data_IF_113911123105
#
_entry.id   IF_113911123105
#
_cell.length_a   1.000
_cell.length_b   1.000
_cell.length_c   1.000
_cell.angle_alpha   90.00
_cell.angle_beta   90.00
_cell.angle_gamma   90.00
#
_symmetry.space_group_name_H-M   'P 1'
#
loop_
_entity.id
_entity.type
_entity.pdbx_description
1 polymer ?
#
# COMPACT_ATOMS: atom_id res chain seq x y z
N UNK A 1 -13.81 32.70 5.58
CA UNK A 1 -14.67 31.69 5.06
C UNK A 1 -13.85 29.89 5.43
N UNK A 2 -14.80 29.11 5.89
CA UNK A 2 -14.21 28.24 6.33
C UNK A 2 -13.66 27.27 4.99
N UNK A 3 -13.06 26.42 4.85
CA UNK A 3 -12.79 25.63 3.51
C UNK A 3 -13.30 24.53 3.95
N UNK A 4 -13.91 24.15 2.59
CA UNK A 4 -14.76 22.80 2.62
C UNK A 4 -13.60 22.08 2.58
N UNK A 5 -13.66 20.45 3.70
CA UNK A 5 -13.15 19.33 3.38
C UNK A 5 -13.29 18.66 1.95
N UNK A 6 -12.50 18.36 1.45
CA UNK A 6 -12.85 18.01 -0.33
C UNK A 6 -11.98 16.81 -0.32
N UNK A 7 -13.04 15.65 -0.53
CA UNK A 7 -12.43 14.49 -1.15
C UNK A 7 -11.40 14.47 -2.08
N UNK A 8 -10.10 14.25 -2.52
CA UNK A 8 -9.68 14.45 -3.68
C UNK A 8 -9.21 12.46 -4.07
N UNK A 9 -9.52 12.42 -5.45
CA UNK A 9 -9.31 10.86 -5.75
C UNK A 9 -7.88 11.25 -5.96
N UNK A 10 -7.26 10.42 -5.70
CA UNK A 10 -5.37 9.92 -6.18
C UNK A 10 -5.39 8.48 -7.41
N UNK A 11 -4.83 9.30 -8.38
CA UNK A 11 -4.75 8.09 -9.77
C UNK A 11 -3.18 8.29 -10.22
N UNK A 12 -2.57 7.20 -9.99
CA UNK A 12 -0.91 7.20 -10.81
C UNK A 12 -0.89 5.73 -11.52
N UNK A 13 0.07 6.36 -12.43
CA UNK A 13 0.48 4.95 -13.59
C UNK A 13 1.64 4.36 -12.94
N UNK A 14 1.89 4.56 -12.10
CA UNK A 14 3.59 3.89 -11.29
C UNK A 14 2.56 2.96 -10.16
N UNK A 15 1.22 2.55 -9.99
CA UNK A 15 1.17 1.66 -9.38
C UNK A 15 -0.20 0.96 -9.92
N UNK A 16 -0.30 -0.31 -10.10
CA UNK A 16 -1.47 -1.09 -10.34
C UNK A 16 -2.76 0.10 -10.44
N UNK A 17 -3.36 0.29 -11.74
CA UNK A 17 -4.60 0.55 -11.84
C UNK A 17 -5.91 0.28 -10.63
N UNK A 18 -6.68 1.73 -10.72
CA UNK A 18 -7.80 0.74 -9.86
C UNK A 18 -9.21 0.63 -11.03
N UNK A 19 -9.38 -0.68 -11.18
CA UNK A 19 -10.11 -0.93 -12.59
C UNK A 19 -11.77 -1.57 -12.37
N UNK A 20 -11.87 -1.94 -10.80
CA UNK A 20 -12.77 -2.00 -10.28
C UNK A 20 -13.61 -0.69 -9.55
N UNK A 21 -14.56 -0.90 -8.85
CA UNK A 21 -15.20 0.06 -8.00
C UNK A 21 -14.93 1.08 -6.46
N UNK A 22 -13.24 1.36 -6.66
CA UNK A 22 -12.32 1.72 -6.11
C UNK A 22 -11.46 2.76 -6.17
N UNK A 23 -10.99 3.47 -5.35
CA UNK A 23 -9.58 4.84 -5.69
C UNK A 23 -8.13 4.04 -5.62
N UNK A 24 -7.21 4.56 -6.11
CA UNK A 24 -6.13 3.89 -5.39
C UNK A 24 -5.54 4.77 -4.08
N UNK A 25 -6.13 5.87 -3.67
CA UNK A 25 -6.53 6.29 -2.60
C UNK A 25 -7.32 7.81 -2.34
N UNK A 26 -7.50 8.06 -1.55
CA UNK A 26 -8.21 9.20 -1.07
C UNK A 26 -7.89 10.39 -0.02
N UNK A 27 -7.21 11.53 -0.85
CA UNK A 27 -6.69 12.28 0.44
C UNK A 27 -8.27 13.37 0.94
N UNK A 28 -8.09 13.38 1.86
CA UNK A 28 -9.01 14.34 3.01
C UNK A 28 -8.28 15.03 4.03
N UNK A 29 -8.58 16.58 3.90
CA UNK A 29 -7.70 17.41 4.86
C UNK A 29 -6.17 17.08 4.17
N UNK A 30 -5.49 16.84 5.56
CA UNK A 30 -3.95 16.17 5.69
C UNK A 30 -3.22 14.83 5.91
N UNK A 31 -4.50 14.17 5.45
CA UNK A 31 -4.54 12.59 5.14
C UNK A 31 -4.79 11.89 4.19
N UNK A 32 -3.99 10.91 3.91
CA UNK A 32 -4.26 10.02 2.64
C UNK A 32 -4.71 8.45 3.26
N UNK A 33 -5.39 7.89 2.43
CA UNK A 33 -6.05 6.37 2.86
C UNK A 33 -6.05 6.09 1.60
N UNK A 34 -4.85 5.30 1.84
CA UNK A 34 -5.03 4.22 0.03
C UNK A 34 -5.64 2.69 0.61
N UNK A 35 -6.19 2.41 -1.23
CA UNK A 35 -6.49 0.95 -1.23
C UNK A 35 -5.45 0.14 -0.76
N UNK A 36 -5.84 -1.18 -0.80
CA UNK A 36 -4.61 -2.81 -0.20
C UNK A 36 -3.93 -2.44 -1.35
N UNK A 37 -2.17 -2.74 -1.74
CA UNK A 37 -1.68 -2.62 -2.85
C UNK A 37 -1.06 -4.26 -2.88
N UNK A 38 -1.73 -5.03 -4.28
CA UNK A 38 -0.98 -6.40 -3.82
C UNK A 38 0.35 -6.11 -4.56
N UNK A 39 1.32 -7.07 -5.04
CA UNK A 39 2.06 -7.10 -5.97
C UNK A 39 2.22 -7.16 -7.32
N UNK A 40 1.24 -6.59 -8.06
CA UNK A 40 0.78 -6.32 -9.48
C UNK A 40 2.22 -5.28 -10.36
N UNK A 41 3.06 -5.96 -11.00
CA UNK A 41 3.48 -4.75 -11.35
C UNK A 41 3.00 -4.09 -12.74
N UNK A 42 3.11 -2.33 -12.22
CA UNK A 42 2.34 -1.76 -12.94
C UNK A 42 2.87 -2.12 -14.53
N UNK A 43 3.62 -2.09 -14.93
CA UNK A 43 3.89 -2.20 -16.46
C UNK A 43 3.40 -3.33 -17.52
N UNK A 44 3.28 -4.73 -16.16
CA UNK A 44 3.09 -6.05 -17.06
C UNK A 44 1.36 -6.37 -16.22
N UNK A 45 1.06 -5.91 -15.82
CA UNK A 45 -0.27 -6.09 -15.05
C UNK A 45 -0.27 -7.46 -14.18
N UNK A 46 0.75 -8.21 -14.21
CA UNK A 46 0.83 -9.39 -13.34
C UNK A 46 1.91 -9.57 -12.43
N UNK A 47 1.18 -10.65 -11.46
CA UNK A 47 2.09 -10.83 -10.04
C UNK A 47 3.54 -11.30 -10.57
N UNK A 48 4.46 -10.79 -11.14
CA UNK A 48 5.72 -12.00 -11.26
C UNK A 48 6.60 -13.00 -10.78
N UNK A 49 6.35 -13.13 -9.48
CA UNK A 49 6.66 -13.86 -8.41
C UNK A 49 6.25 -14.33 -7.59
N UNK A 50 6.77 -15.65 -7.12
CA UNK A 50 5.85 -16.50 -5.91
C UNK A 50 6.72 -16.12 -4.79
N UNK A 51 7.61 -15.57 -4.85
CA UNK A 51 8.60 -15.40 -3.51
C UNK A 51 7.76 -14.70 -3.15
N UNK A 52 8.07 -14.42 -1.33
CA UNK A 52 7.22 -13.42 -0.24
C UNK A 52 8.08 -12.76 -0.24
N UNK A 53 9.34 -12.48 0.06
CA UNK A 53 10.56 -11.32 -0.10
C UNK A 53 9.93 -10.86 -1.31
N UNK A 54 10.00 -11.19 -2.41
CA UNK A 54 9.53 -9.99 -4.06
C UNK A 54 8.49 -9.70 -3.70
N UNK A 55 7.80 -10.25 -3.53
CA UNK A 55 6.17 -9.80 -3.59
C UNK A 55 6.29 -8.69 -2.68
N UNK A 56 6.77 -9.11 -1.98
CA UNK A 56 6.36 -7.94 -0.21
C UNK A 56 7.39 -6.35 -0.98
N UNK A 57 8.33 -6.38 -1.66
CA UNK A 57 8.87 -5.33 -2.01
C UNK A 57 8.06 -5.20 -3.07
N UNK A 58 7.84 -5.39 -4.02
CA UNK A 58 6.50 -4.74 -4.92
C UNK A 58 5.38 -4.26 -4.62
N UNK A 59 4.84 -5.15 -3.32
CA UNK A 59 3.92 -4.32 -2.82
C UNK A 59 4.09 -3.17 -2.21
N UNK A 60 5.13 -3.15 -1.43
CA UNK A 60 5.25 -1.64 -1.12
C UNK A 60 5.90 -0.57 -2.05
N UNK A 61 6.25 -0.64 -3.01
CA UNK A 61 6.61 -0.14 -4.09
C UNK A 61 4.96 0.79 -4.25
N UNK A 62 4.27 -0.26 -4.67
CA UNK A 62 2.99 -0.08 -5.08
C UNK A 62 2.75 0.99 -4.54
N UNK A 63 2.44 0.87 -3.17
CA UNK A 63 1.96 1.75 -1.95
C UNK A 63 2.59 2.88 -1.99
N UNK A 64 4.12 3.03 -2.14
CA UNK A 64 5.05 4.04 -1.83
C UNK A 64 4.64 5.22 -3.32
N UNK A 65 4.46 4.32 -4.31
CA UNK A 65 3.97 5.35 -5.37
C UNK A 65 2.85 6.25 -5.07
N UNK A 66 1.62 5.69 -4.93
CA UNK A 66 0.59 5.55 -4.59
C UNK A 66 0.79 6.93 -3.52
N UNK A 67 1.88 6.74 -2.31
CA UNK A 67 1.81 8.05 -1.25
C UNK A 67 1.95 9.26 -2.13
N UNK A 68 3.39 8.83 -3.11
CA UNK A 68 3.79 9.97 -3.40
C UNK A 68 2.83 10.76 -4.62
N UNK A 69 2.06 10.01 -5.27
CA UNK A 69 0.73 10.85 -5.71
C UNK A 69 0.43 11.39 -5.28
N UNK A 70 -0.17 11.08 -3.88
CA UNK A 70 -1.30 11.75 -3.15
C UNK A 70 -0.16 13.05 -2.41
N UNK A 71 0.85 13.30 -2.09
CA UNK A 71 1.45 14.16 -1.99
C UNK A 71 2.27 13.41 -0.53
N UNK A 72 2.86 12.65 -0.18
CA UNK A 72 2.76 12.12 0.89
C UNK A 72 4.39 10.75 0.36
N UNK A 73 4.75 10.52 1.57
CA UNK A 73 5.56 9.45 1.78
C UNK A 73 5.64 8.23 2.51
N UNK A 74 6.34 6.88 2.51
CA UNK A 74 6.48 5.74 3.61
C UNK A 74 6.66 6.52 4.73
N UNK A 75 7.61 7.62 5.10
CA UNK A 75 8.10 8.13 6.07
C UNK A 75 6.86 9.23 6.59
N UNK A 76 6.57 9.27 5.96
CA UNK A 76 4.83 9.75 7.18
C UNK A 76 3.38 9.28 7.03
N UNK A 77 3.98 7.60 7.18
CA UNK A 77 2.77 6.60 7.02
C UNK A 77 2.56 6.58 8.71
N UNK A 78 1.44 6.76 9.51
CA UNK A 78 1.31 6.75 10.27
C UNK A 78 0.45 5.26 11.10
N UNK A 79 -0.50 4.35 9.65
CA UNK A 79 -1.02 3.55 9.83
C UNK A 79 -0.63 2.44 8.92
N UNK A 80 -0.31 1.07 8.91
CA UNK A 80 -0.36 0.14 7.82
C UNK A 80 -1.24 -0.71 8.59
N UNK A 81 -2.18 -1.74 7.46
CA UNK A 81 -2.60 -2.50 7.84
C UNK A 81 -2.31 -3.80 6.50
N UNK A 82 -1.48 -5.04 6.97
CA UNK A 82 -0.82 -5.81 6.03
C UNK A 82 -1.12 -7.10 6.48
N UNK A 83 -2.16 -7.95 5.12
CA UNK A 83 -2.63 -8.91 4.73
C UNK A 83 -1.69 -10.01 4.47
N UNK A 84 -1.31 -11.48 5.15
CA UNK A 84 -0.94 -12.23 4.23
C UNK A 84 -1.39 -13.81 4.32
N UNK A 85 -1.12 -14.09 3.30
CA UNK A 85 -1.87 -15.70 2.80
C UNK A 85 -1.61 -16.24 4.01
N UNK A 86 -0.34 -16.07 4.32
CA UNK A 86 0.21 -17.45 5.35
C UNK A 86 1.10 -16.73 6.26
N UNK A 87 0.67 -16.90 8.08
CA UNK A 87 1.55 -16.00 8.69
C UNK A 87 2.76 -16.60 8.94
N UNK A 88 3.23 -18.38 7.95
CA UNK A 88 4.51 -18.30 7.87
C UNK A 88 5.49 -17.65 6.90
N UNK A 89 4.63 -16.82 6.31
CA UNK A 89 5.77 -16.28 5.67
C UNK A 89 6.21 -14.84 6.51
N UNK A 90 5.80 -14.39 7.86
CA UNK A 90 5.68 -13.37 8.48
C UNK A 90 7.31 -12.43 8.67
N UNK A 91 7.92 -14.27 8.84
CA UNK A 91 9.34 -13.54 9.68
C UNK A 91 10.19 -12.86 7.69
N UNK A 92 9.88 -13.50 6.78
CA UNK A 92 10.33 -13.03 5.02
C UNK A 92 9.68 -11.59 5.04
N UNK A 93 8.31 -11.61 5.36
CA UNK A 93 7.77 -10.37 4.68
C UNK A 93 8.49 -9.18 5.59
N UNK A 94 8.60 -9.37 7.17
CA UNK A 94 8.56 -8.37 7.89
C UNK A 94 10.26 -7.74 7.98
N UNK A 95 11.03 -8.45 6.80
CA UNK A 95 12.46 -8.21 6.64
C UNK A 95 12.78 -7.28 5.82
N UNK A 96 11.73 -7.25 4.70
CA UNK A 96 11.36 -6.26 4.09
C UNK A 96 10.82 -5.43 4.02
N UNK A 97 10.05 -5.57 5.01
CA UNK A 97 8.61 -4.38 5.74
C UNK A 97 9.83 -3.32 6.32
N UNK A 98 10.75 -3.84 6.94
CA UNK A 98 11.18 -2.87 8.38
C UNK A 98 12.88 -2.20 7.89
N UNK A 99 12.84 -2.55 6.21
CA UNK A 99 13.77 -1.76 5.08
C UNK A 99 13.14 -0.48 5.16
N UNK A 100 11.59 -0.48 4.73
CA UNK A 100 11.07 0.52 4.23
C UNK A 100 10.64 1.30 4.93
N UNK A 101 9.92 1.15 6.10
CA UNK A 101 9.12 1.50 7.23
C UNK A 101 10.06 1.66 8.41
N UNK A 102 11.14 2.63 7.84
CA UNK A 102 12.40 2.86 8.93
C UNK A 102 11.49 3.80 10.15
N UNK A 103 10.27 4.52 10.49
CA UNK A 103 10.12 5.52 10.60
C UNK A 103 8.83 4.48 12.37
N UNK A 104 8.96 3.21 11.99
CA UNK A 104 8.00 2.24 12.61
C UNK A 104 6.41 2.90 12.80
N UNK A 105 5.92 2.83 11.96
CA UNK A 105 4.31 3.68 11.92
C UNK A 105 3.62 2.64 12.44
N UNK A 106 2.52 2.38 13.37
CA UNK A 106 1.78 1.69 13.93
C UNK A 106 1.19 0.43 12.91
N UNK A 107 1.01 -0.91 13.19
CA UNK A 107 0.98 -1.71 12.31
C UNK A 107 -0.38 -2.96 12.96
N UNK A 108 -1.08 -3.14 11.92
CA UNK A 108 -1.75 -4.60 12.35
C UNK A 108 -1.42 -5.42 11.45
N UNK A 109 -1.22 -6.72 11.24
CA UNK A 109 -0.46 -7.96 10.15
C UNK A 109 -1.30 -8.67 10.99
N UNK A 110 -1.92 -9.39 9.87
CA UNK A 110 -2.78 -10.62 10.05
C UNK A 110 -3.18 -11.59 8.83
N UNK A 111 -3.39 -13.03 9.11
CA UNK A 111 -3.44 -14.19 7.95
C UNK A 111 -4.77 -13.91 7.14
N UNK A 112 -5.03 -14.09 6.41
CA UNK A 112 -6.53 -14.11 5.41
C UNK A 112 -6.35 -15.22 4.52
N UNK A 113 -7.86 -15.84 4.25
CA UNK A 113 -8.21 -17.11 3.40
C UNK A 113 -7.66 -16.76 2.15
N UNK A 114 -7.79 -15.46 1.87
CA UNK A 114 -6.98 -15.26 0.27
C UNK A 114 -7.16 -14.31 0.09
N UNK A 115 -5.90 -14.40 -1.21
CA UNK A 115 -6.25 -12.78 -1.31
C UNK A 115 -6.14 -12.87 -3.36
N UNK A 116 -6.82 -10.88 -3.69
CA UNK A 116 -7.02 -11.34 -4.86
C UNK A 116 -5.95 -11.71 -5.87
N UNK A 117 -5.86 -12.69 -7.37
CA UNK A 117 -5.20 -13.24 -7.83
C UNK A 117 -4.10 -13.65 -7.49
N UNK A 118 -4.26 -14.57 -6.01
CA UNK A 118 -3.11 -15.02 -5.54
C UNK A 118 -2.10 -14.78 -4.91
N UNK A 119 -2.15 -13.58 -4.77
CA UNK A 119 -1.45 -12.61 -4.24
C UNK A 119 -0.96 -13.21 -2.71
N UNK A 120 0.65 -13.63 -2.00
CA UNK A 120 1.00 -13.86 -0.83
C UNK A 120 0.58 -12.57 0.22
N UNK A 121 1.03 -11.24 -0.34
CA UNK A 121 0.75 -10.16 0.58
C UNK A 121 -0.26 -8.95 -0.11
N UNK A 122 -0.66 -8.01 0.99
CA UNK A 122 -1.06 -6.83 0.72
C UNK A 122 -1.37 -5.79 1.33
N UNK A 123 -0.63 -4.75 1.62
CA UNK A 123 -0.73 -3.65 2.20
C UNK A 123 -1.07 -2.24 2.01
N UNK A 124 -2.29 -2.01 3.00
CA UNK A 124 -2.97 -0.67 2.98
C UNK A 124 -2.00 0.80 4.21
N UNK A 125 -2.42 1.94 3.82
CA UNK A 125 -1.75 2.48 4.83
C UNK A 125 -2.72 4.07 4.91
N UNK A 126 -2.61 4.55 5.76
CA UNK A 126 -2.92 5.89 6.28
C UNK A 126 -1.76 6.68 6.78
N UNK A 127 -1.25 7.53 6.05
CA UNK A 127 -0.11 8.54 5.72
C UNK A 127 -0.41 10.32 6.07
N UNK A 128 0.01 10.83 6.19
CA UNK A 128 -0.08 12.43 6.33
C UNK A 128 0.58 12.53 5.29
N UNK A 129 -0.25 13.78 4.88
CA UNK A 129 -0.27 14.89 2.88
C UNK A 129 0.63 16.00 3.96
N UNK A 130 1.76 16.39 2.80
CA UNK A 130 2.54 17.64 2.61
C UNK A 130 1.46 18.56 2.52
N UNK A 131 1.82 20.09 3.20
CA UNK A 131 0.91 20.85 2.68
C UNK A 131 1.95 21.30 1.99
#
# INVERSE_FOLDING_TARGET
MRKESVMKIIETKNAPAAVESYSQAIVVGHTVYTSGQIPIDPITEQIKSNDISEQSEQAIRNLAAVLLAAGSDLDRVVKTTCFLNSMNDFAAFNEIYAKYFTKKPARSCVEVSALPKGALVEIDAIAIVSE
#
